data_IF_914780024359
#
_entry.id   IF_914780024359
#
_cell.length_a   1.000
_cell.length_b   1.000
_cell.length_c   1.000
_cell.angle_alpha   90.00
_cell.angle_beta   90.00
_cell.angle_gamma   90.00
#
_symmetry.space_group_name_H-M   'P 1'
#
loop_
_entity.id
_entity.type
_entity.pdbx_description
1 polymer ?
#
# COMPACT_ATOMS: atom_id res chain seq x y z
N UNK A 1 -3.22 -11.93 4.30
CA UNK A 1 -2.29 -10.97 3.50
C UNK A 1 -0.98 -11.35 3.41
N UNK A 2 -0.23 -11.40 3.91
CA UNK A 2 0.88 -12.03 3.59
C UNK A 2 1.30 -13.52 2.70
N UNK A 3 0.45 -14.75 2.78
CA UNK A 3 0.41 -15.52 2.17
C UNK A 3 -0.07 -15.32 0.96
N UNK A 4 -1.05 -15.04 1.08
CA UNK A 4 -1.99 -14.55 -0.11
C UNK A 4 -1.32 -14.12 -1.68
N UNK A 5 0.00 -12.61 -0.81
CA UNK A 5 0.19 -11.84 -1.84
C UNK A 5 1.87 -12.32 -2.29
N UNK A 6 2.09 -13.65 -1.71
CA UNK A 6 2.92 -14.20 -1.73
C UNK A 6 2.90 -15.17 -2.77
N UNK A 7 1.94 -16.33 -3.00
CA UNK A 7 1.73 -16.85 -3.66
C UNK A 7 0.95 -16.56 -5.13
N UNK A 8 -0.05 -15.38 -4.98
CA UNK A 8 -0.55 -14.89 -6.11
C UNK A 8 0.65 -13.87 -6.79
N UNK A 9 1.44 -13.47 -6.41
CA UNK A 9 2.90 -13.07 -7.01
C UNK A 9 3.80 -13.47 -7.58
N UNK A 10 3.57 -14.86 -7.59
CA UNK A 10 5.10 -16.25 -7.59
C UNK A 10 4.17 -17.08 -8.63
N UNK A 11 2.69 -16.91 -8.77
CA UNK A 11 1.78 -17.27 -10.08
C UNK A 11 1.93 -16.44 -10.88
N UNK A 12 1.54 -15.16 -10.93
CA UNK A 12 1.56 -14.12 -11.51
C UNK A 12 2.80 -13.65 -12.35
N UNK A 13 3.63 -13.10 -11.60
CA UNK A 13 4.71 -12.94 -12.23
C UNK A 13 5.35 -14.41 -12.99
N UNK A 14 5.33 -15.63 -13.13
CA UNK A 14 5.93 -17.10 -13.67
C UNK A 14 4.68 -16.86 -15.16
N UNK A 15 3.25 -16.13 -15.08
CA UNK A 15 2.48 -16.76 -16.10
C UNK A 15 2.14 -15.27 -16.65
N UNK A 16 1.90 -14.49 -16.16
CA UNK A 16 1.35 -13.06 -17.07
C UNK A 16 2.12 -12.45 -17.97
N UNK A 17 1.37 -11.71 -19.22
CA UNK A 17 1.78 -11.09 -20.27
C UNK A 17 2.69 -9.68 -19.58
N UNK A 18 2.69 -8.84 -18.30
CA UNK A 18 3.16 -8.09 -18.56
C UNK A 18 3.17 -8.28 -16.40
N UNK A 19 4.49 -8.57 -16.08
CA UNK A 19 5.03 -9.04 -14.89
C UNK A 19 5.59 -7.71 -14.21
N UNK A 20 5.59 -6.56 -15.00
CA UNK A 20 5.91 -5.25 -14.07
C UNK A 20 4.48 -4.51 -13.12
N UNK A 21 3.48 -5.14 -13.33
CA UNK A 21 2.00 -5.34 -12.72
C UNK A 21 2.17 -6.20 -10.96
N UNK A 22 2.22 -5.35 -10.27
CA UNK A 22 2.42 -5.60 -8.82
C UNK A 22 0.81 -5.67 -8.05
N UNK A 23 0.51 -7.12 -8.15
CA UNK A 23 -0.42 -7.66 -7.04
C UNK A 23 -0.75 -7.32 -5.39
N UNK A 24 -1.86 -6.60 -5.42
CA UNK A 24 -2.13 -6.69 -3.85
C UNK A 24 -2.64 -5.93 -3.53
N UNK A 25 -3.25 -6.68 -2.18
CA UNK A 25 -4.76 -6.07 -1.24
C UNK A 25 -5.10 -4.42 -1.35
N UNK A 26 -6.12 -4.25 -1.98
CA UNK A 26 -6.10 -2.63 -1.32
C UNK A 26 -7.21 -2.49 -1.04
N UNK A 27 -7.42 -1.15 -0.35
CA UNK A 27 -8.61 -0.39 0.37
C UNK A 27 -9.41 -0.69 -0.05
N UNK A 28 -10.05 -1.00 -1.26
CA UNK A 28 -11.65 -1.28 -1.96
C UNK A 28 -12.03 -3.04 -1.46
N UNK A 29 -10.95 -3.51 -1.75
CA UNK A 29 -10.79 -5.22 -1.52
C UNK A 29 -11.26 -5.41 0.19
N UNK A 30 -10.40 -4.60 0.74
CA UNK A 30 -10.91 -4.67 2.28
C UNK A 30 -12.27 -4.26 2.91
N UNK A 31 -12.74 -2.85 2.08
CA UNK A 31 -13.81 -2.58 2.24
C UNK A 31 -15.20 -3.95 1.75
N UNK A 32 -15.16 -4.71 0.84
CA UNK A 32 -15.67 -5.42 0.20
C UNK A 32 -15.79 -6.79 1.13
N UNK A 33 -14.64 -6.87 1.56
CA UNK A 33 -14.99 -8.38 2.28
C UNK A 33 -15.31 -8.16 3.91
N UNK A 34 -15.18 -6.25 4.14
CA UNK A 34 -15.91 -6.07 5.20
C UNK A 34 -17.95 -6.56 4.96
N UNK A 35 -18.35 -5.70 3.93
CA UNK A 35 -19.76 -5.80 3.24
C UNK A 35 -20.11 -7.35 3.12
N UNK A 36 -19.41 -8.18 2.67
CA UNK A 36 -19.37 -9.93 2.86
C UNK A 36 -19.56 -10.59 4.25
N UNK A 37 -18.63 -9.94 5.38
CA UNK A 37 -19.17 -10.91 6.29
C UNK A 37 -20.37 -9.92 7.03
N UNK A 38 -20.94 -8.55 6.77
CA UNK A 38 -21.68 -8.22 7.64
C UNK A 38 -23.06 -8.78 6.96
N UNK A 39 -23.18 -9.22 5.54
CA UNK A 39 -24.30 -9.87 5.01
C UNK A 39 -24.11 -11.33 4.91
N UNK A 40 -22.97 -12.10 5.86
CA UNK A 40 -23.16 -13.69 6.13
C UNK A 40 -23.56 -13.41 7.58
N UNK A 41 -22.92 -12.69 8.60
CA UNK A 41 -23.61 -12.34 9.80
C UNK A 41 -25.07 -11.72 9.67
N UNK A 42 -25.96 -11.13 8.92
CA UNK A 42 -26.74 -11.08 8.97
C UNK A 42 -28.32 -12.22 7.77
N UNK A 43 -27.52 -12.60 7.31
CA UNK A 43 -27.48 -13.87 6.89
C UNK A 43 -27.89 -15.40 8.22
N UNK A 44 -26.95 -14.91 8.98
CA UNK A 44 -26.95 -16.57 9.83
C UNK A 44 -26.03 -17.77 9.10
N UNK A 45 -25.10 -17.01 8.56
CA UNK A 45 -24.29 -18.43 7.46
C UNK A 45 -23.10 -18.15 7.84
N UNK A 46 -22.26 -19.25 8.18
CA UNK A 46 -21.03 -18.91 8.32
C UNK A 46 -20.12 -18.14 6.73
N UNK A 47 -19.61 -17.59 7.53
CA UNK A 47 -17.97 -16.40 6.55
C UNK A 47 -17.53 -17.78 5.81
N UNK A 48 -16.80 -18.32 6.29
CA UNK A 48 -15.54 -18.86 5.62
C UNK A 48 -16.46 -19.82 4.05
N UNK A 49 -16.97 -20.73 4.42
CA UNK A 49 -17.55 -21.17 3.37
C UNK A 49 -18.69 -19.90 2.12
N UNK A 50 -19.46 -19.39 2.91
CA UNK A 50 -19.79 -17.86 1.79
C UNK A 50 -18.92 -17.56 1.13
N UNK A 51 -18.16 -16.94 1.52
CA UNK A 51 -16.42 -16.06 0.72
C UNK A 51 -16.01 -17.18 0.05
N UNK A 52 -15.85 -18.46 -0.24
CA UNK A 52 -15.15 -19.51 -0.46
C UNK A 52 -16.47 -19.70 -1.93
N UNK A 53 -17.15 -19.55 -1.90
CA UNK A 53 -18.33 -19.34 -2.95
C UNK A 53 -18.38 -18.29 -3.94
N UNK A 54 -18.41 -16.92 -3.26
CA UNK A 54 -18.14 -15.69 -3.98
C UNK A 54 -16.99 -15.49 -4.50
N UNK A 55 -15.92 -16.05 -3.97
CA UNK A 55 -14.36 -16.30 -5.13
C UNK A 55 -15.04 -16.91 -6.07
N UNK A 56 -15.51 -18.07 -6.16
CA UNK A 56 -15.20 -19.67 -6.93
C UNK A 56 -16.29 -18.60 -8.55
N UNK A 57 -17.31 -17.81 -8.01
CA UNK A 57 -18.50 -17.17 -8.81
C UNK A 57 -17.40 -15.84 -8.97
N UNK A 58 -16.75 -14.91 -9.01
CA UNK A 58 -15.72 -14.16 -9.08
C UNK A 58 -14.33 -15.11 -10.41
N UNK A 59 -14.20 -16.17 -10.14
CA UNK A 59 -13.69 -16.55 -10.75
C UNK A 59 -14.12 -17.01 -12.38
N UNK A 60 -15.59 -18.12 -11.76
CA UNK A 60 -15.75 -18.17 -13.35
C UNK A 60 -16.24 -16.80 -14.39
N UNK A 61 -16.34 -15.98 -13.55
CA UNK A 61 -17.03 -14.55 -14.48
C UNK A 61 -15.61 -13.99 -15.11
N UNK A 62 -14.29 -14.19 -14.04
CA UNK A 62 -13.32 -13.35 -15.02
C UNK A 62 -13.34 -14.49 -15.90
N UNK A 63 -13.44 -15.65 -16.17
CA UNK A 63 -12.85 -16.46 -17.25
C UNK A 63 -13.41 -16.39 -18.40
N UNK A 64 -15.10 -16.06 -18.14
CA UNK A 64 -16.60 -15.84 -19.48
C UNK A 64 -15.62 -14.14 -19.46
N UNK A 65 -15.21 -13.73 -18.70
CA UNK A 65 -14.81 -12.02 -19.74
C UNK A 65 -13.74 -12.51 -20.47
N UNK A 66 -12.89 -13.08 -20.13
CA UNK A 66 -11.59 -13.68 -20.66
C UNK A 66 -11.93 -14.06 -22.25
N UNK A 67 -12.97 -15.42 -22.30
CA UNK A 67 -13.61 -15.78 -23.53
C UNK A 67 -13.95 -14.85 -24.33
N UNK A 68 -14.86 -14.08 -24.10
CA UNK A 68 -16.24 -13.22 -24.85
C UNK A 68 -14.77 -11.89 -25.34
N UNK A 69 -13.80 -11.70 -24.67
CA UNK A 69 -12.59 -10.73 -25.04
C UNK A 69 -13.77 -9.47 -24.56
N UNK A 70 -13.99 -9.47 -23.41
CA UNK A 70 -14.23 -7.81 -22.66
C UNK A 70 -13.49 -6.81 -22.48
N UNK A 71 -12.42 -7.51 -22.59
CA UNK A 71 -10.82 -6.17 -22.73
C UNK A 71 -10.86 -5.35 -24.00
N UNK A 72 -11.66 -5.73 -24.97
CA UNK A 72 -12.05 -4.56 -26.07
C UNK A 72 -12.57 -3.88 -25.79
N UNK A 73 -13.59 -3.54 -24.58
CA UNK A 73 -14.02 -2.45 -23.83
C UNK A 73 -13.44 -1.17 -23.53
N UNK A 74 -12.02 -1.84 -22.97
CA UNK A 74 -10.75 -0.94 -22.67
C UNK A 74 -10.39 0.07 -23.60
N UNK A 75 -10.83 -0.13 -25.07
CA UNK A 75 -10.89 0.94 -25.87
C UNK A 75 -11.38 2.11 -25.99
N UNK A 76 -12.60 1.93 -24.76
CA UNK A 76 -13.49 3.31 -24.69
C UNK A 76 -13.16 4.23 -23.85
N UNK A 77 -12.44 3.60 -22.62
CA UNK A 77 -11.55 4.29 -21.73
C UNK A 77 -10.49 5.39 -22.66
N UNK A 78 -10.60 6.42 -21.97
CA UNK A 78 -10.21 7.68 -22.16
C UNK A 78 -8.86 7.94 -21.51
N UNK A 79 -7.88 8.35 -21.65
CA UNK A 79 -6.77 9.59 -20.79
C UNK A 79 -7.32 9.95 -19.71
N UNK A 80 -8.27 10.78 -20.20
CA UNK A 80 -8.75 11.35 -18.93
C UNK A 80 -9.55 10.78 -18.13
N UNK A 81 -9.81 9.87 -18.40
CA UNK A 81 -10.46 9.10 -17.29
C UNK A 81 -9.61 7.95 -16.04
N UNK A 82 -8.33 8.02 -17.06
CA UNK A 82 -7.18 7.14 -16.41
C UNK A 82 -6.58 8.26 -15.31
N UNK A 83 -6.53 9.50 -16.25
CA UNK A 83 -5.48 10.37 -15.48
C UNK A 83 -5.81 10.92 -13.83
N UNK A 84 -7.84 11.42 -14.11
CA UNK A 84 -8.40 11.51 -12.79
C UNK A 84 -8.85 9.87 -11.90
N UNK A 85 -8.77 8.71 -12.03
CA UNK A 85 -8.71 7.72 -11.40
C UNK A 85 -7.39 7.66 -10.98
N UNK A 86 -6.16 7.85 -11.58
CA UNK A 86 -5.14 8.21 -10.95
C UNK A 86 -4.92 8.88 -10.11
N UNK A 87 -5.75 10.04 -10.04
CA UNK A 87 -5.48 11.18 -9.31
C UNK A 87 -6.48 10.70 -8.02
N UNK A 88 -7.24 10.36 -8.28
CA UNK A 88 -8.48 9.85 -7.16
C UNK A 88 -7.56 8.71 -6.26
N UNK A 89 -6.90 8.01 -6.75
CA UNK A 89 -6.21 7.24 -5.48
C UNK A 89 -5.10 8.03 -5.10
N UNK A 90 -3.90 8.56 -6.04
CA UNK A 90 -3.12 9.15 -5.42
C UNK A 90 -3.67 10.30 -4.33
N UNK A 91 -4.55 10.57 -4.29
CA UNK A 91 -5.35 11.36 -3.18
C UNK A 91 -5.81 10.67 -1.97
N UNK A 92 -6.32 9.37 -2.12
CA UNK A 92 -6.59 8.75 -1.06
C UNK A 92 -5.65 7.95 0.00
N UNK A 93 -4.56 7.97 -0.70
CA UNK A 93 -2.80 7.38 -0.44
C UNK A 93 -2.22 8.44 0.55
N UNK A 94 -2.58 9.86 -0.39
CA UNK A 94 -2.12 10.66 0.90
C UNK A 94 -3.12 10.82 2.37
N UNK A 95 -4.31 10.88 1.83
CA UNK A 95 -5.22 11.15 3.25
C UNK A 95 -5.22 9.81 4.08
N UNK A 96 -4.82 8.23 3.35
CA UNK A 96 -4.71 7.04 4.17
C UNK A 96 -3.50 7.41 5.22
N UNK A 97 -2.53 8.08 4.08
CA UNK A 97 -0.85 7.85 4.81
C UNK A 97 -1.03 9.45 6.21
N UNK A 98 -2.01 10.63 5.80
CA UNK A 98 -1.89 11.10 7.17
C UNK A 98 -2.87 11.30 8.14
N UNK A 99 -3.98 10.28 7.89
CA UNK A 99 -4.94 10.06 8.96
C UNK A 99 -4.68 9.59 10.20
N UNK A 100 -3.47 8.98 10.25
CA UNK A 100 -2.67 7.99 11.90
C UNK A 100 -2.16 9.08 12.40
N UNK A 101 -1.56 10.11 11.79
CA UNK A 101 -1.00 11.20 12.74
C UNK A 101 -1.84 12.17 13.01
N UNK A 102 -2.74 12.72 12.05
CA UNK A 102 -4.07 13.32 12.61
C UNK A 102 -4.81 12.94 14.07
N UNK A 103 -5.18 11.74 13.86
CA UNK A 103 -5.69 10.52 14.73
C UNK A 103 -4.68 10.46 16.69
N UNK A 104 -3.48 10.07 16.22
CA UNK A 104 -2.96 10.42 17.12
C UNK A 104 -2.46 11.75 18.13
N UNK A 105 -2.45 13.18 17.46
CA UNK A 105 -2.36 14.18 18.49
C UNK A 105 -4.01 14.63 18.77
N UNK A 106 -4.92 13.89 18.07
CA UNK A 106 -6.69 14.65 18.58
C UNK A 106 -7.22 13.72 19.39
N UNK A 107 -6.95 12.28 19.37
CA UNK A 107 -7.76 11.47 20.59
C UNK A 107 -6.62 11.69 21.64
N UNK A 108 -5.58 12.36 21.39
CA UNK A 108 -4.73 11.77 23.42
C UNK A 108 -4.59 10.49 23.36
N UNK A 109 -4.60 9.93 22.38
CA UNK A 109 -4.17 8.22 22.62
C UNK A 109 -2.64 7.93 23.17
N UNK A 110 -1.71 8.77 23.17
CA UNK A 110 -0.02 9.06 23.28
C UNK A 110 0.25 10.04 24.17
N UNK A 111 0.91 10.12 25.19
CA UNK A 111 1.08 11.32 25.56
C UNK A 111 1.60 12.05 24.50
N UNK A 112 1.77 13.47 24.61
CA UNK A 112 2.45 14.45 23.54
C UNK A 112 3.68 14.46 22.87
N UNK A 113 4.58 13.86 23.92
CA UNK A 113 5.87 13.84 23.47
C UNK A 113 6.25 12.85 21.54
N UNK A 114 5.45 11.41 22.45
CA UNK A 114 5.31 10.19 21.74
C UNK A 114 5.12 10.76 20.03
N UNK A 115 3.78 11.55 20.20
CA UNK A 115 2.93 12.06 19.16
C UNK A 115 4.08 12.93 18.41
N UNK A 116 4.78 14.16 19.19
CA UNK A 116 5.50 14.82 18.36
C UNK A 116 6.76 14.46 18.06
N UNK A 117 6.99 12.83 18.35
CA UNK A 117 8.52 11.98 17.78
C UNK A 117 7.50 10.91 16.68
N UNK A 118 6.48 10.35 16.56
CA UNK A 118 5.98 10.54 15.37
C UNK A 118 5.95 11.27 14.25
N UNK A 119 5.77 12.60 14.35
CA UNK A 119 5.82 13.07 13.09
C UNK A 119 7.44 13.62 13.09
N UNK A 120 7.88 13.71 14.28
CA UNK A 120 9.37 13.83 13.20
C UNK A 120 9.88 12.79 12.65
N UNK A 121 9.23 11.35 13.41
CA UNK A 121 9.88 10.05 12.49
C UNK A 121 9.39 10.52 11.10
N UNK A 122 8.20 10.90 10.79
CA UNK A 122 7.49 10.83 9.21
C UNK A 122 7.89 11.71 8.23
N UNK A 123 8.28 13.00 9.14
CA UNK A 123 9.15 14.03 8.56
C UNK A 123 10.52 13.47 8.12
N UNK A 124 11.37 12.91 9.06
CA UNK A 124 12.52 12.71 8.74
C UNK A 124 12.66 11.49 7.92
N UNK A 125 11.24 10.08 7.82
CA UNK A 125 11.52 9.05 6.69
C UNK A 125 10.99 9.97 5.11
N UNK A 126 10.27 10.53 5.09
CA UNK A 126 9.69 11.80 3.80
C UNK A 126 10.86 12.42 3.12
N UNK A 127 11.63 13.53 4.50
CA UNK A 127 12.85 14.23 3.92
C UNK A 127 14.06 13.56 3.12
N UNK A 128 14.27 12.39 4.20
CA UNK A 128 15.30 11.50 3.87
C UNK A 128 15.46 10.65 2.28
N UNK A 129 13.51 10.32 2.12
CA UNK A 129 13.73 9.45 0.79
C UNK A 129 13.35 10.69 -0.40
N UNK A 130 12.59 11.53 0.18
CA UNK A 130 12.95 13.07 -1.19
C UNK A 130 13.86 13.54 -1.79
N UNK A 131 14.97 13.60 -0.30
CA UNK A 131 16.24 13.99 -0.98
C UNK A 131 17.06 13.13 -1.43
N UNK A 132 17.60 12.12 -0.98
CA UNK A 132 18.17 10.75 -1.58
C UNK A 132 17.34 10.39 -3.21
N UNK A 133 16.74 10.37 -3.47
CA UNK A 133 15.36 10.03 -4.74
C UNK A 133 16.11 11.29 -5.51
N UNK A 134 15.85 12.40 -5.32
CA UNK A 134 16.18 13.88 -6.42
C UNK A 134 17.56 13.84 -6.30
N UNK A 135 18.64 13.55 -5.77
CA UNK A 135 19.66 13.60 -5.85
C UNK A 135 20.55 12.73 -7.09
N UNK A 136 19.49 11.98 -8.08
CA UNK A 136 19.89 11.51 -8.99
C UNK A 136 19.97 12.49 -9.83
N UNK A 137 19.70 14.05 -9.70
CA UNK A 137 19.84 15.04 -10.62
C UNK A 137 21.17 15.86 -10.60
N UNK A 138 21.40 15.74 -9.37
CA UNK A 138 22.73 16.28 -9.14
C UNK A 138 23.81 15.74 -10.18
N UNK A 139 24.92 17.07 -10.17
CA UNK A 139 26.01 16.34 -11.05
C UNK A 139 27.43 16.47 -10.05
N UNK A 140 27.34 16.57 -8.63
CA UNK A 140 28.40 16.53 -7.82
C UNK A 140 28.93 14.80 -7.67
N UNK A 141 28.07 13.80 -8.24
CA UNK A 141 28.77 12.49 -7.72
C UNK A 141 29.01 11.52 -8.75
N UNK A 142 29.84 10.60 -8.40
CA UNK A 142 29.42 9.40 -9.33
C UNK A 142 28.75 8.83 -9.96
N UNK A 143 28.18 8.43 -11.18
CA UNK A 143 26.95 7.80 -11.34
C UNK A 143 26.63 6.41 -10.84
N UNK A 144 27.57 5.71 -10.63
CA UNK A 144 27.28 4.26 -9.69
C UNK A 144 26.47 4.97 -8.12
N UNK A 145 27.02 5.65 -7.55
CA UNK A 145 27.01 5.85 -6.66
C UNK A 145 25.52 6.78 -6.46
N UNK A 146 25.35 7.71 -7.20
CA UNK A 146 24.46 8.28 -7.38
C UNK A 146 23.14 7.38 -7.76
N UNK A 147 23.32 6.57 -8.66
CA UNK A 147 22.22 6.04 -8.91
C UNK A 147 21.72 4.50 -8.05
N UNK A 148 23.11 4.15 -6.96
CA UNK A 148 22.51 2.95 -5.71
C UNK A 148 22.09 3.82 -4.95
N UNK A 149 22.08 5.39 -4.45
CA UNK A 149 21.62 5.99 -3.52
C UNK A 149 20.02 6.47 -3.53
N UNK A 150 19.79 6.41 -5.35
CA UNK A 150 18.12 7.26 -5.68
C UNK A 150 17.80 6.09 -5.84
N UNK A 151 17.86 4.52 -5.77
CA UNK A 151 17.34 3.50 -6.41
C UNK A 151 16.79 3.01 -4.72
N UNK A 152 17.63 3.11 -3.82
CA UNK A 152 17.59 2.28 -2.82
C UNK A 152 16.99 3.67 -1.66
N UNK A 153 16.96 4.97 -2.09
CA UNK A 153 16.35 5.78 -1.21
C UNK A 153 15.47 5.79 -0.19
N UNK A 154 14.15 4.92 -1.01
CA UNK A 154 13.10 4.95 0.33
C UNK A 154 13.60 3.73 1.34
N UNK A 155 14.10 2.37 0.82
CA UNK A 155 14.34 1.07 1.49
C UNK A 155 15.35 1.97 2.69
N UNK A 156 16.53 3.09 2.34
CA UNK A 156 17.51 3.60 3.24
C UNK A 156 16.50 4.37 4.46
N UNK A 157 15.98 5.62 4.11
CA UNK A 157 15.17 6.48 4.44
C UNK A 157 14.52 5.53 5.57
N UNK A 158 13.95 4.43 5.43
CA UNK A 158 12.76 3.14 6.40
C UNK A 158 13.82 2.47 7.31
N UNK A 159 15.28 1.88 7.08
CA UNK A 159 16.39 1.77 7.91
C UNK A 159 16.41 2.48 8.92
N UNK A 160 16.97 3.73 8.24
CA UNK A 160 17.21 5.10 9.33
C UNK A 160 15.56 5.23 10.06
N UNK A 161 15.36 5.66 10.01
CA UNK A 161 14.12 6.28 10.36
C UNK A 161 13.62 4.86 12.01
N UNK A 162 13.25 3.64 11.27
CA UNK A 162 13.55 2.61 12.25
C UNK A 162 14.63 2.48 13.42
N UNK A 163 15.88 2.72 13.07
CA UNK A 163 16.84 3.21 13.67
C UNK A 163 16.76 3.84 15.18
N UNK A 164 16.62 5.30 14.46
CA UNK A 164 16.61 5.94 14.85
C UNK A 164 15.25 5.63 16.16
N UNK A 165 13.91 4.98 15.55
CA UNK A 165 13.21 4.81 16.43
C UNK A 165 13.52 3.55 17.33
N UNK A 166 14.59 2.93 17.35
CA UNK A 166 14.69 1.90 18.08
C UNK A 166 15.71 1.86 19.33
N UNK A 167 16.89 2.95 18.76
CA UNK A 167 17.14 4.10 20.16
C UNK A 167 16.49 4.40 21.09
N UNK A 168 15.59 4.95 20.68
CA UNK A 168 14.40 6.26 21.54
C UNK A 168 13.71 4.89 21.93
N UNK A 169 13.52 3.62 21.39
CA UNK A 169 12.35 3.06 22.11
C UNK A 169 12.66 2.43 23.87
N UNK A 170 13.72 2.68 24.20
CA UNK A 170 14.21 2.37 25.71
C UNK A 170 12.95 3.39 26.94
N UNK A 171 13.05 4.33 26.10
CA UNK A 171 12.33 5.64 26.50
C UNK A 171 10.90 6.01 26.36
N UNK A 172 10.31 5.49 25.18
CA UNK A 172 9.45 5.54 24.95
C UNK A 172 8.42 4.24 24.38
N UNK A 173 7.05 4.24 24.86
CA UNK A 173 6.37 3.27 24.98
C UNK A 173 6.18 3.63 23.41
N UNK A 174 6.30 3.30 22.50
CA UNK A 174 6.04 3.61 21.03
C UNK A 174 5.06 1.88 21.05
N UNK A 175 3.74 1.76 20.74
CA UNK A 175 3.13 0.95 20.11
C UNK A 175 3.72 -0.12 19.02
N UNK A 176 4.80 0.73 18.00
CA UNK A 176 5.23 0.58 16.58
C UNK A 176 6.31 -0.79 17.00
N UNK A 177 6.56 -1.69 18.35
CA UNK A 177 7.08 -2.51 18.28
C UNK A 177 6.64 -3.84 19.74
N UNK A 178 5.12 -3.53 19.69
CA UNK A 178 4.92 -5.19 19.67
C UNK A 178 3.23 -5.46 19.10
#
# INVERSE_FOLDING_TARGET
MIMSTCISGLLFSTFAGQPLSILGATGPFLAYTLVVYDLADGADIEFMPFYFWTCMWCSLFTILCAVFDLCALMKHVTMFSEDIFAGLISLIFIIDGARPLIENFSENVMPLTNAMFEMLLFLLTFGVATYLSHFRRKPWALRSIRNLLANFAVTIALVLASAVAAIYSGETNLRMLQ
#
